data_IF_217639674772
#
_entry.id   IF_217639674772
#
_cell.length_a   1.000
_cell.length_b   1.000
_cell.length_c   1.000
_cell.angle_alpha   90.00
_cell.angle_beta   90.00
_cell.angle_gamma   90.00
#
_symmetry.space_group_name_H-M   'P 1'
#
loop_
_entity.id
_entity.type
_entity.pdbx_description
1 polymer ?
#
# COMPACT_ATOMS: atom_id res chain seq x y z
N UNK A 1 -3.78 -20.47 -1.62
CA UNK A 1 -4.79 -19.41 -2.11
C UNK A 1 -4.43 -19.12 -3.51
N UNK A 2 -4.97 -19.09 -4.51
CA UNK A 2 -4.60 -18.04 -5.93
C UNK A 2 -5.26 -16.57 -5.96
N UNK A 3 -4.64 -15.90 -6.78
CA UNK A 3 -5.01 -14.73 -6.62
C UNK A 3 -6.55 -14.18 -7.02
N UNK A 4 -7.40 -15.19 -8.08
CA UNK A 4 -8.90 -15.08 -8.72
C UNK A 4 -9.32 -15.53 -7.01
N UNK A 5 -9.29 -16.58 -6.55
CA UNK A 5 -9.50 -17.03 -5.37
C UNK A 5 -9.69 -15.86 -4.17
N UNK A 6 -8.69 -15.18 -4.35
CA UNK A 6 -8.35 -14.04 -2.86
C UNK A 6 -9.27 -12.84 -3.28
N UNK A 7 -9.34 -12.72 -4.72
CA UNK A 7 -10.12 -11.64 -4.99
C UNK A 7 -11.32 -11.75 -4.52
N UNK A 8 -12.32 -12.88 -4.76
CA UNK A 8 -13.45 -13.47 -4.34
C UNK A 8 -13.39 -13.22 -3.32
N UNK A 9 -12.50 -13.79 -2.15
CA UNK A 9 -13.04 -13.96 -0.84
C UNK A 9 -13.24 -12.57 -0.14
N UNK A 10 -12.39 -11.53 -0.81
CA UNK A 10 -12.23 -9.88 -0.45
C UNK A 10 -13.40 -9.13 -1.13
N UNK A 11 -13.82 -9.75 -1.98
CA UNK A 11 -15.33 -8.86 -2.49
C UNK A 11 -16.45 -9.40 -1.58
N UNK A 12 -16.34 -10.90 -1.78
CA UNK A 12 -17.34 -11.05 -0.52
C UNK A 12 -17.81 -10.75 0.63
N UNK A 13 -16.39 -10.45 1.38
CA UNK A 13 -15.80 -9.81 2.76
C UNK A 13 -16.14 -8.30 3.03
N UNK A 14 -16.38 -7.97 2.02
CA UNK A 14 -16.77 -6.36 1.84
C UNK A 14 -17.84 -5.56 1.28
N UNK A 15 -18.52 -6.91 0.76
CA UNK A 15 -19.83 -6.66 0.05
C UNK A 15 -19.23 -5.44 -1.24
N UNK A 16 -18.37 -5.87 -2.13
CA UNK A 16 -18.17 -4.99 -3.10
C UNK A 16 -17.94 -5.73 -4.05
N UNK A 17 -17.85 -5.06 -5.95
CA UNK A 17 -16.96 -6.24 -6.40
C UNK A 17 -15.90 -5.11 -7.13
N UNK A 18 -14.58 -5.31 -7.46
CA UNK A 18 -13.46 -5.19 -8.03
C UNK A 18 -13.96 -4.79 -9.58
N UNK A 19 -13.75 -3.25 -10.26
CA UNK A 19 -13.70 -3.23 -11.98
C UNK A 19 -12.64 -3.85 -12.86
N UNK A 20 -12.96 -4.43 -13.84
CA UNK A 20 -11.92 -5.42 -14.87
C UNK A 20 -10.71 -4.73 -14.88
N UNK A 21 -10.53 -3.75 -14.92
CA UNK A 21 -9.16 -2.74 -14.96
C UNK A 21 -8.99 -2.87 -13.79
N UNK A 22 -9.59 -2.78 -12.40
CA UNK A 22 -8.64 -3.13 -11.10
C UNK A 22 -8.47 -4.36 -10.82
N UNK A 23 -8.95 -5.39 -11.27
CA UNK A 23 -8.36 -6.99 -11.13
C UNK A 23 -7.13 -6.98 -11.92
N UNK A 24 -6.73 -6.54 -13.24
CA UNK A 24 -6.38 -6.75 -14.10
C UNK A 24 -5.21 -6.34 -13.73
N UNK A 25 -5.32 -5.25 -13.10
CA UNK A 25 -3.75 -4.20 -12.37
C UNK A 25 -3.06 -5.62 -10.99
N UNK A 26 -4.21 -5.75 -10.22
CA UNK A 26 -3.76 -6.01 -9.20
C UNK A 26 -3.27 -7.57 -10.09
N UNK A 27 -3.42 -8.12 -10.89
CA UNK A 27 -2.97 -9.82 -11.10
C UNK A 27 -1.39 -9.36 -12.10
N UNK A 28 -1.32 -8.56 -12.73
CA UNK A 28 -0.06 -7.79 -13.56
C UNK A 28 1.03 -7.57 -11.86
N UNK A 29 0.44 -6.96 -11.04
CA UNK A 29 1.28 -6.82 -9.40
C UNK A 29 1.75 -7.93 -8.78
N UNK A 30 0.74 -8.95 -8.38
CA UNK A 30 0.88 -10.20 -7.87
C UNK A 30 1.85 -11.24 -8.63
N UNK A 31 2.02 -10.84 -10.01
CA UNK A 31 3.12 -11.55 -11.17
C UNK A 31 4.36 -10.92 -11.30
N UNK A 32 4.94 -10.02 -9.75
CA UNK A 32 5.30 -9.00 -9.55
C UNK A 32 6.10 -8.66 -11.60
N UNK A 33 4.63 -8.05 -11.94
CA UNK A 33 4.92 -7.23 -13.30
C UNK A 33 4.67 -5.37 -12.69
N UNK A 34 6.22 -4.99 -13.53
CA UNK A 34 6.03 -3.39 -13.51
C UNK A 34 4.23 -2.88 -14.61
N UNK A 35 3.56 -2.54 -13.34
CA UNK A 35 2.15 -2.21 -13.66
C UNK A 35 2.31 -0.51 -13.99
N UNK A 36 1.93 -0.33 -15.14
CA UNK A 36 1.57 1.02 -15.49
C UNK A 36 -0.20 1.42 -15.62
N UNK A 37 -0.84 1.63 -14.93
CA UNK A 37 -2.06 2.05 -14.63
C UNK A 37 -2.77 3.16 -15.10
N UNK A 38 -3.15 3.67 -16.74
CA UNK A 38 -4.26 4.58 -17.17
C UNK A 38 -5.74 4.27 -16.86
N UNK A 39 -6.59 5.37 -15.74
CA UNK A 39 -7.89 5.15 -15.50
C UNK A 39 -8.18 6.78 -15.23
N UNK A 40 -9.59 6.95 -15.55
CA UNK A 40 -9.81 7.87 -14.99
C UNK A 40 -10.21 8.38 -13.83
N UNK A 41 -10.27 9.83 -12.75
CA UNK A 41 -10.70 10.35 -11.61
C UNK A 41 -11.57 9.56 -11.44
N UNK A 42 -12.20 9.32 -10.01
CA UNK A 42 -13.12 8.33 -9.77
C UNK A 42 -13.62 6.62 -9.82
N UNK A 43 -12.59 6.83 -11.26
CA UNK A 43 -12.69 5.28 -11.24
C UNK A 43 -12.72 3.98 -10.02
N UNK A 44 -11.86 4.79 -9.18
CA UNK A 44 -11.28 4.02 -7.79
C UNK A 44 -10.09 3.48 -7.75
N UNK A 45 -8.46 4.09 -8.21
CA UNK A 45 -7.28 3.71 -8.11
C UNK A 45 -6.84 3.31 -7.08
N UNK A 46 -7.26 4.00 -5.73
CA UNK A 46 -6.94 3.65 -4.64
C UNK A 46 -6.92 2.13 -4.12
N UNK A 47 -8.30 1.86 -4.53
CA UNK A 47 -8.87 0.20 -4.17
C UNK A 47 -7.70 -0.71 -4.77
N UNK A 48 -6.42 -0.61 -5.78
CA UNK A 48 -5.95 -1.34 -6.34
C UNK A 48 -4.90 -1.48 -5.32
N UNK A 49 -4.05 -0.48 -4.67
CA UNK A 49 -3.15 -0.54 -3.83
C UNK A 49 -3.70 -0.45 -2.31
N UNK A 50 -4.93 -0.15 -1.83
CA UNK A 50 -5.25 -0.63 -0.79
C UNK A 50 -5.34 -1.91 -0.57
N UNK A 51 -5.81 -2.62 -1.09
CA UNK A 51 -6.37 -4.20 -0.95
C UNK A 51 -4.61 -5.20 -1.15
N UNK A 52 -3.92 -4.61 -1.76
CA UNK A 52 -2.28 -5.46 -1.95
C UNK A 52 -1.75 -5.94 -0.86
N UNK A 53 -1.83 -4.90 0.56
CA UNK A 53 -1.90 -5.87 1.99
C UNK A 53 -2.29 -7.36 1.75
N UNK A 54 -3.72 -7.40 2.08
CA UNK A 54 -4.75 -8.27 2.27
C UNK A 54 -4.54 -9.43 1.35
N UNK A 55 -4.14 -8.71 0.46
CA UNK A 55 -4.23 -9.75 -0.94
C UNK A 55 -3.46 -10.82 -0.70
N UNK A 56 -2.15 -10.06 -0.58
CA UNK A 56 -0.82 -10.56 -0.24
C UNK A 56 -0.58 -11.65 0.90
N UNK A 57 -1.38 -10.78 1.98
CA UNK A 57 -1.56 -11.97 3.19
C UNK A 57 -2.55 -13.21 3.11
N UNK A 58 -3.43 -13.21 2.31
CA UNK A 58 -4.23 -14.41 1.93
C UNK A 58 -3.60 -15.61 0.86
N UNK A 59 -3.20 -14.80 0.06
CA UNK A 59 -2.18 -15.81 -0.73
C UNK A 59 -1.04 -16.43 -0.14
N UNK A 60 -0.06 -15.32 0.51
CA UNK A 60 1.21 -16.20 0.50
C UNK A 60 1.18 -16.62 2.40
N UNK A 61 0.13 -16.24 2.70
CA UNK A 61 0.45 -16.01 4.48
C UNK A 61 1.70 -15.58 5.43
N UNK A 62 1.69 -14.40 4.91
CA UNK A 62 2.74 -13.64 4.88
C UNK A 62 2.10 -11.97 4.75
N UNK A 63 2.95 -11.64 6.37
CA UNK A 63 2.18 -9.83 6.04
C UNK A 63 2.69 -8.93 5.07
N UNK A 64 2.78 -8.17 4.02
CA UNK A 64 2.80 -7.17 3.36
C UNK A 64 2.33 -5.55 3.89
N UNK A 65 3.71 -5.08 2.71
CA UNK A 65 3.24 -3.57 3.41
C UNK A 65 3.28 -3.24 2.03
N UNK A 66 2.86 -1.98 1.61
CA UNK A 66 2.14 -1.21 0.06
C UNK A 66 3.01 0.22 0.30
N UNK A 67 4.02 0.86 -0.26
CA UNK A 67 4.97 2.31 0.09
C UNK A 67 3.87 2.92 -1.13
N UNK A 68 3.51 3.83 -1.05
CA UNK A 68 3.13 4.71 -1.53
C UNK A 68 3.48 5.87 -1.68
N UNK A 69 4.05 6.91 -3.18
CA UNK A 69 4.97 7.87 -2.98
C UNK A 69 3.55 8.84 -3.77
N UNK A 70 3.93 9.84 -3.19
CA UNK A 70 2.56 11.20 -3.71
C UNK A 70 3.14 12.50 -3.44
N UNK A 71 3.42 13.68 -4.10
CA UNK A 71 4.10 14.88 -3.79
C UNK A 71 3.26 15.55 -2.96
N UNK A 72 1.94 14.96 -2.81
CA UNK A 72 0.94 16.05 -2.06
C UNK A 72 0.77 15.71 -0.86
N UNK A 73 1.39 16.12 0.39
CA UNK A 73 1.59 15.64 1.88
C UNK A 73 -0.28 15.80 2.32
N UNK A 74 -0.82 16.86 1.75
CA UNK A 74 -1.94 17.06 2.32
C UNK A 74 -3.25 15.72 1.85
N UNK A 75 -2.74 15.62 0.47
CA UNK A 75 -3.49 13.91 0.33
C UNK A 75 -2.83 12.74 0.48
N UNK A 76 -1.77 12.89 0.93
CA UNK A 76 -1.38 11.36 2.01
C UNK A 76 -2.01 11.86 3.39
N UNK A 77 -2.00 12.79 4.23
CA UNK A 77 -2.84 12.48 5.70
C UNK A 77 -4.51 12.01 5.28
N UNK A 78 -5.16 12.85 4.29
CA UNK A 78 -6.53 12.64 4.21
C UNK A 78 -6.72 11.17 3.50
N UNK A 79 -6.12 10.39 2.75
CA UNK A 79 -5.64 9.19 2.22
C UNK A 79 -5.46 8.36 3.74
N UNK A 80 -4.63 8.35 4.62
CA UNK A 80 -4.50 7.68 5.77
C UNK A 80 -5.81 7.51 6.74
N UNK A 81 -6.28 8.72 7.40
CA UNK A 81 -7.23 8.72 7.95
C UNK A 81 -8.62 8.15 7.36
N UNK A 82 -8.58 8.47 6.07
CA UNK A 82 -9.54 7.35 5.05
C UNK A 82 -9.21 6.00 5.32
N UNK A 83 -8.23 5.86 5.12
CA UNK A 83 -7.85 3.77 5.39
C UNK A 83 -7.81 3.56 7.12
N UNK A 84 -7.24 4.26 7.69
CA UNK A 84 -7.43 3.95 9.18
C UNK A 84 -8.74 3.89 9.68
N UNK A 85 -9.80 4.97 9.06
CA UNK A 85 -11.38 5.42 9.55
C UNK A 85 -11.75 3.26 8.77
N UNK A 86 -11.36 2.87 7.85
CA UNK A 86 -11.91 1.36 7.55
C UNK A 86 -10.81 0.67 7.63
N UNK A 87 -10.50 0.70 8.98
CA UNK A 87 -9.52 -0.67 9.91
C UNK A 87 -8.00 -0.50 9.42
N UNK A 88 -8.05 -0.10 8.05
CA UNK A 88 -6.48 -0.72 7.57
C UNK A 88 -5.60 0.19 8.21
N UNK A 89 -4.43 -0.27 8.56
CA UNK A 89 -3.41 0.12 9.32
C UNK A 89 -2.63 0.97 8.45
N UNK A 90 -2.54 2.30 8.76
CA UNK A 90 -1.38 2.84 7.55
C UNK A 90 -1.33 4.50 8.40
N UNK A 91 0.03 4.98 7.86
CA UNK A 91 0.05 5.76 8.10
C UNK A 91 1.47 6.56 7.00
N UNK A 92 1.77 7.71 7.54
CA UNK A 92 2.12 9.11 6.19
C UNK A 92 3.75 9.08 6.58
N UNK A 93 4.81 9.07 6.00
CA UNK A 93 6.25 9.56 6.16
C UNK A 93 6.65 11.22 5.28
N UNK A 94 6.75 12.26 6.08
CA UNK A 94 7.14 13.51 5.54
C UNK A 94 7.53 14.37 6.40
N UNK A 95 7.40 15.52 6.10
CA UNK A 95 8.35 16.57 7.02
C UNK A 95 7.03 16.89 8.15
N UNK A 96 5.87 16.80 8.07
CA UNK A 96 4.72 16.70 8.85
C UNK A 96 4.48 15.84 9.94
N UNK A 97 5.15 14.74 9.52
CA UNK A 97 5.12 13.50 10.68
C UNK A 97 5.88 14.18 11.61
N UNK A 98 5.04 14.51 13.25
CA UNK A 98 5.17 14.80 14.33
C UNK A 98 5.60 13.55 14.89
N UNK A 99 5.26 12.33 15.01
CA UNK A 99 5.64 11.26 15.89
C UNK A 99 6.48 10.90 15.43
N UNK A 100 7.44 11.08 16.11
CA UNK A 100 9.07 10.54 15.80
C UNK A 100 9.37 8.52 16.01
N UNK A 101 8.33 7.94 16.39
CA UNK A 101 8.09 6.72 16.76
C UNK A 101 7.96 5.70 15.50
N UNK A 102 7.21 6.55 14.53
CA UNK A 102 6.65 5.84 13.26
C UNK A 102 7.46 5.19 12.41
N UNK A 103 8.93 6.23 12.14
CA UNK A 103 10.31 5.31 11.85
C UNK A 103 10.29 4.00 12.10
N UNK A 104 10.24 3.59 13.39
CA UNK A 104 10.61 2.54 14.27
C UNK A 104 9.48 1.53 13.43
N UNK A 105 8.48 1.76 13.89
CA UNK A 105 6.97 1.07 13.50
C UNK A 105 7.14 0.40 12.51
N UNK A 106 6.96 1.12 11.16
CA UNK A 106 6.95 0.82 10.09
C UNK A 106 8.32 -0.19 9.84
N UNK A 107 9.60 -0.08 10.36
CA UNK A 107 10.67 -1.01 10.16
C UNK A 107 9.94 -2.45 11.20
N UNK A 108 9.38 -2.38 11.80
CA UNK A 108 9.10 -3.61 12.49
C UNK A 108 7.20 -4.02 11.92
N UNK A 109 7.02 -3.88 10.62
CA UNK A 109 6.07 -3.98 9.93
C UNK A 109 4.31 -3.63 10.62
N UNK A 110 4.29 -2.62 11.65
CA UNK A 110 3.16 -2.20 11.73
C UNK A 110 2.45 -1.57 11.14
N UNK A 111 2.57 -1.71 9.61
CA UNK A 111 1.55 -0.87 8.86
C UNK A 111 1.65 -1.64 7.19
N UNK A 112 0.04 -1.66 7.41
CA UNK A 112 -0.20 -2.59 6.23
C UNK A 112 0.15 -1.21 4.79
N UNK A 113 -0.08 0.09 4.98
CA UNK A 113 0.23 0.70 3.82
C UNK A 113 0.98 2.05 4.09
N UNK A 114 2.01 2.62 3.96
CA UNK A 114 2.89 4.01 4.39
C UNK A 114 2.92 4.65 2.99
N UNK A 115 2.48 6.07 3.57
CA UNK A 115 2.64 7.23 2.42
C UNK A 115 4.28 7.43 2.73
N UNK A 116 4.96 7.89 1.59
CA UNK A 116 5.94 8.99 1.44
C UNK A 116 6.03 10.24 0.24
N UNK A 117 6.42 11.15 0.59
CA UNK A 117 6.93 11.82 -0.62
C UNK A 117 8.30 11.73 -0.93
N UNK A 118 8.21 12.33 -2.49
CA UNK A 118 9.74 11.81 -3.63
C UNK A 118 10.96 12.03 -2.08
N UNK A 119 10.58 13.49 -2.05
CA UNK A 119 11.88 14.14 -1.36
C UNK A 119 12.51 13.30 0.02
N UNK A 120 10.90 12.94 0.64
CA UNK A 120 11.38 11.97 2.50
C UNK A 120 12.18 10.76 1.98
N UNK A 121 11.49 10.01 0.65
CA UNK A 121 12.33 8.81 0.03
C UNK A 121 13.83 9.11 0.14
N UNK A 122 13.99 9.91 -1.50
CA UNK A 122 15.47 10.27 -1.23
C UNK A 122 16.25 10.78 -0.50
N UNK A 123 16.10 11.68 0.14
CA UNK A 123 16.70 11.93 1.84
C UNK A 123 17.71 10.54 2.27
N UNK A 124 18.74 11.06 2.60
CA UNK A 124 20.24 10.13 3.26
C UNK A 124 19.45 9.75 4.63
N UNK A 125 18.15 9.71 4.78
CA UNK A 125 18.14 9.43 6.26
C UNK A 125 17.85 8.06 7.01
N UNK A 126 16.42 7.77 7.45
CA UNK A 126 16.54 6.64 8.04
C UNK A 126 15.62 5.92 6.93
N UNK A 127 15.50 6.03 6.11
CA UNK A 127 13.96 5.49 4.78
C UNK A 127 14.83 5.06 3.79
N UNK A 128 16.05 6.12 3.09
CA UNK A 128 17.02 5.30 2.15
C UNK A 128 17.31 3.92 2.82
N UNK A 129 17.88 4.03 4.00
CA UNK A 129 18.18 2.42 5.00
C UNK A 129 17.38 1.89 5.08
N UNK A 130 15.94 2.02 5.24
CA UNK A 130 15.28 0.99 5.76
C UNK A 130 14.29 0.45 4.29
N UNK A 131 14.11 0.83 3.21
CA UNK A 131 14.34 0.79 2.21
C UNK A 131 15.51 -0.50 1.40
N UNK A 132 16.52 0.13 1.39
CA UNK A 132 18.13 -0.57 0.73
C UNK A 132 18.55 -1.88 1.91
N UNK A 133 18.29 -2.08 3.27
CA UNK A 133 18.66 -2.69 4.20
C UNK A 133 17.66 -4.31 4.16
N UNK A 134 16.87 -4.79 3.15
CA UNK A 134 16.60 -5.86 2.77
C UNK A 134 15.65 -6.32 3.98
N UNK A 135 14.67 -5.37 4.61
CA UNK A 135 13.45 -5.48 5.41
C UNK A 135 12.45 -5.78 4.54
N UNK A 136 12.55 -4.74 3.73
CA UNK A 136 11.05 -5.05 2.59
C UNK A 136 11.89 -5.91 1.54
N UNK A 137 11.13 -7.35 0.77
CA UNK A 137 11.37 -7.62 0.11
C UNK A 137 10.50 -7.52 -1.52
N UNK A 138 10.95 -7.30 -2.52
CA UNK A 138 10.06 -7.29 -3.83
C UNK A 138 9.69 -8.77 -3.65
N UNK A 139 7.88 -8.70 -3.80
CA UNK A 139 7.86 -10.12 -4.31
C UNK A 139 8.22 -10.65 -5.72
#
# INVERSE_FOLDING_TARGET
>A
MDIVEALQDLEAKYDFIFKEKQKLAITYIFNCQDTFVVLPTGYGKSKIYSHLPELYELVTHAKGTVLVISPIQALMIDQVTKLENNGVSATFLGEKQTDKSIPARIIEGEFSIVFSSPEAVLNKGPWRRCITQGVFHDI
#
